data_IF_292944757534
#
_entry.id   IF_292944757534
#
_cell.length_a   1.000
_cell.length_b   1.000
_cell.length_c   1.000
_cell.angle_alpha   90.00
_cell.angle_beta   90.00
_cell.angle_gamma   90.00
#
_symmetry.space_group_name_H-M   'P 1'
#
loop_
_entity.id
_entity.type
_entity.pdbx_description
1 polymer ?
#
# COMPACT_ATOMS: atom_id res chain seq x y z
N UNK A 1 -24.98 41.46 -24.11
CA UNK A 1 -26.15 41.37 -23.23
C UNK A 1 -26.03 39.43 -22.88
N UNK A 2 -26.03 38.46 -23.67
CA UNK A 2 -26.22 37.17 -23.64
C UNK A 2 -24.46 36.34 -23.24
N UNK A 3 -23.48 36.94 -23.41
CA UNK A 3 -22.39 37.12 -23.25
C UNK A 3 -21.71 37.01 -21.76
N UNK A 4 -22.56 38.41 -21.19
CA UNK A 4 -22.37 38.68 -19.73
C UNK A 4 -22.94 37.43 -18.98
N UNK A 5 -24.15 37.33 -19.25
CA UNK A 5 -24.96 36.14 -18.36
C UNK A 5 -24.29 34.71 -18.46
N UNK A 6 -23.75 34.09 -19.34
CA UNK A 6 -22.90 32.95 -19.62
C UNK A 6 -21.50 33.13 -19.30
N UNK A 7 -21.19 34.31 -18.96
CA UNK A 7 -20.21 34.63 -18.18
C UNK A 7 -19.59 34.47 -16.73
N UNK A 8 -21.23 34.66 -16.06
CA UNK A 8 -21.37 34.82 -14.60
C UNK A 8 -21.77 33.40 -14.64
N UNK A 9 -22.68 32.43 -15.04
CA UNK A 9 -23.10 31.51 -15.18
C UNK A 9 -21.86 29.82 -15.06
N UNK A 10 -20.75 30.64 -16.00
CA UNK A 10 -19.19 29.99 -15.90
C UNK A 10 -18.21 30.17 -14.49
N UNK A 11 -18.42 31.50 -14.00
CA UNK A 11 -18.01 31.44 -12.70
C UNK A 11 -18.45 30.95 -11.67
N UNK A 12 -19.72 31.11 -11.50
CA UNK A 12 -20.58 30.51 -10.62
C UNK A 12 -20.08 28.98 -10.42
N UNK A 13 -20.28 28.01 -11.12
CA UNK A 13 -19.68 27.18 -11.96
C UNK A 13 -18.32 26.82 -11.31
N UNK A 14 -17.66 27.66 -11.64
CA UNK A 14 -16.11 27.31 -11.28
C UNK A 14 -15.73 27.41 -10.07
N UNK A 15 -16.99 28.87 -9.04
CA UNK A 15 -16.31 28.91 -7.40
C UNK A 15 -17.40 27.77 -6.72
N UNK A 16 -18.26 26.99 -7.11
CA UNK A 16 -18.78 25.73 -6.35
C UNK A 16 -18.12 24.65 -6.51
N UNK A 17 -16.76 24.41 -8.21
CA UNK A 17 -16.41 23.14 -8.20
C UNK A 17 -14.96 23.31 -7.38
N UNK A 18 -14.55 24.81 -7.45
CA UNK A 18 -13.44 24.72 -6.57
C UNK A 18 -13.47 24.97 -4.72
N UNK A 19 -14.81 25.18 -4.53
CA UNK A 19 -15.20 25.23 -2.87
C UNK A 19 -15.25 23.64 -3.04
N UNK A 20 -15.70 22.96 -3.56
CA UNK A 20 -15.98 21.34 -3.48
C UNK A 20 -14.44 20.95 -3.33
N UNK A 21 -13.32 21.51 -4.20
CA UNK A 21 -12.32 21.00 -3.81
C UNK A 21 -11.48 21.31 -3.06
N UNK A 22 -11.49 22.50 -2.42
CA UNK A 22 -11.08 23.37 -1.49
C UNK A 22 -11.48 22.13 0.04
N UNK A 23 -12.44 22.12 -0.13
CA UNK A 23 -13.28 21.24 1.16
C UNK A 23 -13.06 20.27 1.11
N UNK A 24 -12.59 19.22 0.26
CA UNK A 24 -12.53 18.03 0.07
C UNK A 24 -10.65 17.91 0.65
N UNK A 25 -9.91 18.93 0.28
CA UNK A 25 -8.21 19.08 0.51
C UNK A 25 -8.60 19.32 1.84
N UNK A 26 -9.07 19.85 2.59
CA UNK A 26 -9.49 20.15 4.27
C UNK A 26 -9.75 19.35 5.16
N UNK A 27 -10.78 18.26 4.33
CA UNK A 27 -11.02 17.19 4.81
C UNK A 27 -10.15 15.71 4.67
N UNK A 28 -9.11 16.45 4.26
CA UNK A 28 -7.66 15.05 4.23
C UNK A 28 -8.47 14.42 2.84
N UNK A 29 -9.19 14.82 2.03
CA UNK A 29 -9.46 13.92 0.57
C UNK A 29 -8.56 14.04 -0.71
N UNK A 30 -7.95 13.58 -0.72
CA UNK A 30 -6.67 13.57 -1.81
C UNK A 30 -7.56 13.49 -3.21
N UNK A 31 -8.16 14.58 -3.99
CA UNK A 31 -8.94 14.89 -5.26
C UNK A 31 -8.57 13.13 -6.36
N UNK A 32 -7.86 12.69 -6.44
CA UNK A 32 -6.98 11.73 -7.07
C UNK A 32 -6.45 10.37 -6.70
N UNK A 33 -7.00 10.16 -5.05
CA UNK A 33 -6.85 8.67 -4.12
C UNK A 33 -8.51 7.84 -4.48
N UNK A 34 -8.39 7.02 -5.36
CA UNK A 34 -9.90 6.29 -4.71
C UNK A 34 -10.15 5.95 -3.32
N UNK A 35 -11.40 6.04 -2.98
CA UNK A 35 -11.39 5.33 -1.68
C UNK A 35 -11.03 4.43 -1.33
N UNK A 36 -10.43 2.80 -2.02
CA UNK A 36 -9.95 2.23 -1.55
C UNK A 36 -8.27 2.85 -1.07
N UNK A 37 -7.12 3.38 -1.73
CA UNK A 37 -6.15 4.35 -1.52
C UNK A 37 -6.13 4.66 -0.48
N UNK A 38 -7.35 4.94 -0.03
CA UNK A 38 -7.36 6.06 1.27
C UNK A 38 -7.17 5.10 2.45
N UNK A 39 -8.46 4.06 2.27
CA UNK A 39 -8.51 2.79 3.08
C UNK A 39 -6.68 2.08 3.67
N UNK A 40 -6.34 1.30 2.70
CA UNK A 40 -4.97 1.28 2.56
C UNK A 40 -3.96 2.13 3.33
N UNK A 41 -4.27 3.86 2.50
CA UNK A 41 -3.03 4.35 4.04
C UNK A 41 -2.94 4.36 5.20
N UNK A 42 -4.53 4.56 5.77
CA UNK A 42 -4.67 5.19 7.08
C UNK A 42 -4.86 2.98 7.77
N UNK A 43 -5.05 2.37 6.77
CA UNK A 43 -4.39 0.75 7.10
C UNK A 43 -3.04 0.50 7.50
N UNK A 44 -2.13 1.14 6.84
CA UNK A 44 -0.72 1.53 6.72
C UNK A 44 -0.16 2.25 7.95
N UNK A 45 -0.60 3.46 7.78
CA UNK A 45 -0.03 4.57 9.20
C UNK A 45 -0.61 3.83 10.85
N UNK A 46 -1.64 3.32 10.81
CA UNK A 46 -1.90 2.11 11.86
C UNK A 46 -1.26 1.00 12.54
N UNK A 47 -0.20 0.95 11.45
CA UNK A 47 0.46 -0.42 11.08
C UNK A 47 2.06 0.14 10.71
N UNK A 48 2.53 1.11 10.71
CA UNK A 48 3.62 2.18 10.24
C UNK A 48 4.95 1.58 10.72
N UNK A 49 5.22 0.85 11.98
CA UNK A 49 5.64 0.11 12.92
C UNK A 49 6.47 -1.47 12.60
N UNK A 50 5.11 -1.46 12.14
CA UNK A 50 5.45 -3.32 11.37
C UNK A 50 6.57 -3.13 10.79
N UNK A 51 7.37 -4.28 10.59
CA UNK A 51 9.04 -4.18 9.33
C UNK A 51 7.62 -4.96 7.85
N UNK A 52 7.71 -4.54 7.16
CA UNK A 52 7.32 -4.86 5.68
C UNK A 52 8.36 -5.47 4.70
N UNK A 53 7.68 -6.66 4.28
CA UNK A 53 8.04 -7.32 3.14
C UNK A 53 7.55 -7.13 1.83
N UNK A 54 7.94 -6.74 0.70
CA UNK A 54 7.08 -6.66 -0.40
C UNK A 54 7.50 -7.60 -1.16
N UNK A 55 7.60 -9.08 -1.94
CA UNK A 55 7.44 -9.65 -2.98
C UNK A 55 7.38 -8.77 -4.07
N UNK A 56 7.85 -8.63 -5.27
CA UNK A 56 7.46 -8.14 -6.31
C UNK A 56 7.79 -9.11 -7.70
N UNK A 57 6.97 -8.77 -8.41
CA UNK A 57 7.54 -9.65 -9.99
C UNK A 57 8.71 -8.37 -10.79
N UNK A 58 10.60 -9.30 -10.95
CA UNK A 58 11.31 -8.25 -11.29
C UNK A 58 10.66 -8.24 -13.00
N UNK A 59 9.35 -8.91 -13.67
CA UNK A 59 9.14 -8.22 -14.91
C UNK A 59 7.65 -7.16 -15.00
N UNK A 60 7.17 -6.97 -14.00
CA UNK A 60 6.08 -6.34 -13.68
C UNK A 60 6.13 -5.21 -12.32
N UNK A 61 7.68 -4.68 -12.03
CA UNK A 61 7.92 -3.58 -11.18
C UNK A 61 6.83 -2.73 -11.31
N UNK A 62 6.23 -2.36 -12.27
CA UNK A 62 5.25 -0.84 -12.15
C UNK A 62 4.26 -1.48 -11.30
N UNK A 63 3.81 -1.94 -10.76
CA UNK A 63 2.65 -2.76 -10.07
C UNK A 63 3.00 -2.22 -8.52
N UNK A 64 4.09 -1.91 -8.06
CA UNK A 64 4.76 -1.40 -7.06
C UNK A 64 4.51 -0.33 -7.10
N UNK A 65 4.15 0.77 -8.14
CA UNK A 65 3.57 1.95 -8.35
C UNK A 65 2.29 2.76 -7.95
N UNK A 66 1.05 1.18 -8.10
CA UNK A 66 -0.05 1.72 -7.53
C UNK A 66 0.06 1.25 -6.07
N UNK A 67 0.89 1.03 -5.30
CA UNK A 67 1.00 0.57 -3.72
C UNK A 67 2.23 1.59 -3.31
N UNK A 68 2.41 2.25 -3.74
CA UNK A 68 3.56 3.66 -3.31
C UNK A 68 3.05 4.27 -2.26
N UNK A 69 1.70 4.67 -2.68
CA UNK A 69 1.22 5.75 -1.30
C UNK A 69 1.05 5.37 -0.21
N UNK A 70 0.58 3.97 -0.45
CA UNK A 70 0.70 2.81 1.51
C UNK A 70 1.71 2.70 1.48
N UNK A 71 2.78 1.99 0.78
CA UNK A 71 3.85 1.81 1.22
C UNK A 71 5.01 2.82 1.65
N UNK A 72 4.68 4.20 1.64
CA UNK A 72 5.07 5.59 2.19
C UNK A 72 4.80 5.50 3.62
N UNK A 73 3.85 4.99 3.99
CA UNK A 73 3.42 5.02 4.85
C UNK A 73 4.09 4.55 6.37
N UNK A 74 4.66 3.17 6.01
CA UNK A 74 5.40 2.60 6.63
C UNK A 74 7.10 3.00 7.09
N UNK A 75 7.37 2.75 8.59
CA UNK A 75 8.86 3.16 8.99
C UNK A 75 10.05 2.12 7.82
N UNK A 76 9.40 1.03 7.85
CA UNK A 76 10.46 0.14 6.98
C UNK A 76 10.13 -0.88 6.42
N UNK A 77 10.80 -0.93 4.83
CA UNK A 77 10.22 -1.85 3.64
C UNK A 77 11.43 -2.72 2.97
N UNK A 78 11.27 -3.56 2.64
CA UNK A 78 12.53 -4.59 2.45
C UNK A 78 11.56 -5.27 1.47
N UNK A 79 12.30 -5.01 -0.17
CA UNK A 79 12.03 -5.34 -1.44
C UNK A 79 12.74 -6.94 -1.32
N UNK A 80 12.05 -7.82 -1.78
CA UNK A 80 12.49 -9.03 -2.04
C UNK A 80 11.60 -9.19 -3.47
N UNK A 81 12.10 -10.31 -4.18
CA UNK A 81 11.51 -11.30 -4.97
C UNK A 81 12.08 -12.51 -4.67
N UNK A 82 11.18 -14.17 -5.25
CA UNK A 82 11.78 -15.18 -5.18
C UNK A 82 13.04 -15.39 -5.73
N UNK A 83 13.63 -15.05 -6.74
CA UNK A 83 15.12 -14.74 -7.48
C UNK A 83 16.04 -14.50 -6.39
N UNK A 84 15.57 -13.23 -5.50
CA UNK A 84 16.79 -12.49 -4.72
C UNK A 84 15.96 -12.22 -3.30
N UNK A 85 15.80 -13.35 -2.37
CA UNK A 85 15.51 -13.27 -0.80
C UNK A 85 16.45 -12.95 0.42
N UNK A 86 17.42 -12.20 0.01
CA UNK A 86 18.24 -11.61 0.78
C UNK A 86 18.08 -10.61 1.67
N UNK A 87 16.93 -9.92 1.80
CA UNK A 87 16.76 -9.12 1.98
C UNK A 87 15.89 -9.71 3.27
N UNK A 88 15.23 -10.37 3.40
CA UNK A 88 14.19 -11.31 4.46
C UNK A 88 15.41 -12.49 5.01
N UNK A 89 16.70 -12.08 5.30
CA UNK A 89 17.58 -12.42 6.26
C UNK A 89 17.86 -11.44 7.00
N UNK A 90 17.25 -10.22 6.62
CA UNK A 90 17.78 -9.16 7.60
C UNK A 90 17.17 -9.37 9.30
N UNK A 91 18.28 -9.16 10.05
CA UNK A 91 18.02 -8.97 11.85
C UNK A 91 16.81 -8.00 11.95
N UNK A 92 16.18 -7.30 11.51
CA UNK A 92 14.92 -6.95 11.94
C UNK A 92 13.63 -7.97 11.65
N UNK A 93 13.74 -8.35 10.43
CA UNK A 93 12.46 -9.46 10.05
C UNK A 93 12.94 -10.51 10.83
N UNK A 94 13.87 -11.25 11.21
CA UNK A 94 14.38 -12.08 12.20
C UNK A 94 14.17 -12.32 13.37
N UNK A 95 13.81 -10.93 14.12
CA UNK A 95 13.55 -10.22 15.46
C UNK A 95 12.22 -9.56 15.81
N UNK A 96 11.46 -9.96 14.43
CA UNK A 96 10.56 -9.65 14.68
C UNK A 96 9.26 -10.14 14.73
N UNK A 97 8.23 -9.82 15.71
CA UNK A 97 6.89 -10.11 16.53
C UNK A 97 6.23 -10.54 15.56
N UNK A 98 5.97 -9.73 14.12
CA UNK A 98 4.74 -9.75 13.07
C UNK A 98 5.65 -8.69 12.16
N UNK A 99 5.19 -9.59 10.74
CA UNK A 99 5.14 -8.98 9.90
C UNK A 99 4.40 -9.03 8.83
N UNK A 100 4.23 -7.87 8.06
CA UNK A 100 3.63 -7.83 7.14
C UNK A 100 4.09 -8.06 5.83
N UNK A 101 3.34 -8.80 5.22
CA UNK A 101 3.81 -8.91 3.93
C UNK A 101 2.95 -9.08 2.96
N UNK A 102 3.54 -8.27 2.24
CA UNK A 102 2.57 -7.86 0.40
C UNK A 102 3.63 -8.84 -0.77
N UNK A 103 2.39 -9.58 -1.16
CA UNK A 103 2.94 -10.39 -2.53
C UNK A 103 1.96 -10.02 -3.66
N UNK A 104 2.96 -9.82 -4.67
CA UNK A 104 2.27 -10.06 -6.13
C UNK A 104 1.69 -10.82 -6.26
N UNK A 105 0.35 -10.92 -7.06
CA UNK A 105 -0.71 -11.58 -7.35
C UNK A 105 0.00 -12.62 -8.73
N UNK A 106 1.00 -12.23 -9.28
CA UNK A 106 2.09 -12.40 -10.18
C UNK A 106 3.16 -13.32 -9.47
N UNK A 107 3.41 -13.31 -8.35
CA UNK A 107 4.33 -14.19 -7.94
C UNK A 107 3.57 -15.84 -7.11
N UNK A 108 4.82 -16.63 -6.55
CA UNK A 108 4.07 -17.99 -6.14
C UNK A 108 3.82 -17.66 -4.81
N UNK A 109 2.58 -17.23 -4.26
CA UNK A 109 2.40 -16.74 -3.13
C UNK A 109 3.36 -17.58 -1.86
N UNK A 110 2.62 -18.96 -1.90
CA UNK A 110 3.21 -19.68 -0.83
C UNK A 110 4.61 -20.07 -0.59
N UNK A 111 5.43 -19.94 -1.56
CA UNK A 111 6.65 -19.86 -1.76
C UNK A 111 7.57 -18.69 -1.17
N UNK A 112 6.94 -17.42 -1.25
CA UNK A 112 7.09 -15.71 -1.03
C UNK A 112 7.17 -15.69 -0.10
N UNK A 113 5.58 -16.52 1.03
CA UNK A 113 5.19 -16.55 2.59
C UNK A 113 6.44 -17.33 3.48
N UNK A 114 6.53 -18.68 2.57
CA UNK A 114 7.81 -19.56 3.22
C UNK A 114 8.83 -18.98 3.10
N UNK A 115 9.13 -18.00 2.62
CA UNK A 115 10.43 -17.32 2.55
C UNK A 115 10.82 -16.45 3.85
N UNK A 116 9.59 -15.48 4.22
CA UNK A 116 9.24 -14.89 5.38
C UNK A 116 9.67 -15.46 6.45
N UNK A 117 8.88 -16.85 6.64
CA UNK A 117 8.68 -17.38 7.83
C UNK A 117 10.16 -18.01 8.15
N UNK A 118 10.51 -18.64 6.96
CA UNK A 118 11.90 -19.38 7.32
C UNK A 118 12.99 -17.92 8.03
N UNK A 119 12.51 -17.39 7.02
CA UNK A 119 13.48 -15.75 7.89
C UNK A 119 13.49 -15.28 9.14
N UNK A 120 11.87 -15.50 9.64
CA UNK A 120 11.94 -15.55 11.02
C UNK A 120 11.66 -16.98 12.11
N UNK A 121 12.43 -17.67 11.46
CA UNK A 121 12.38 -18.69 12.42
C UNK A 121 11.88 -20.01 12.32
N UNK A 122 11.02 -19.67 11.64
CA UNK A 122 10.11 -21.46 11.12
C UNK A 122 8.71 -21.30 11.58
N UNK A 123 8.52 -20.81 13.10
CA UNK A 123 7.04 -21.27 13.77
C UNK A 123 6.36 -19.85 13.61
N UNK A 124 5.83 -19.84 12.92
CA UNK A 124 5.02 -18.47 12.57
C UNK A 124 3.69 -18.82 12.40
N UNK A 125 2.48 -18.32 12.76
CA UNK A 125 0.96 -18.57 11.55
C UNK A 125 0.94 -16.82 10.79
N UNK A 126 0.66 -17.59 9.27
CA UNK A 126 -0.01 -16.90 8.52
C UNK A 126 -1.14 -16.11 8.62
N UNK A 127 -1.89 -15.50 7.95
CA UNK A 127 -3.40 -15.57 7.71
C UNK A 127 -2.77 -14.50 6.52
N UNK A 128 -4.30 -14.19 5.55
CA UNK A 128 -4.72 -13.47 4.20
C UNK A 128 -5.05 -12.27 5.30
N UNK A 129 -4.69 -11.02 5.23
CA UNK A 129 -5.39 -9.68 6.38
C UNK A 129 -6.33 -8.82 5.01
N UNK A 130 -5.62 -8.60 3.51
CA UNK A 130 -6.29 -7.78 2.86
C UNK A 130 -6.05 -8.64 1.26
N UNK A 131 -6.67 -8.22 0.43
CA UNK A 131 -6.69 -8.13 -0.91
C UNK A 131 -6.99 -6.94 -1.73
N UNK A 132 -5.73 -6.57 -2.35
CA UNK A 132 -5.31 -5.46 -2.80
C UNK A 132 -5.62 -5.41 -4.89
N UNK A 133 -5.52 -4.38 -5.14
CA UNK A 133 -5.81 -4.57 -6.66
C UNK A 133 -4.96 -5.52 -7.27
N UNK A 134 -3.56 -5.75 -6.90
CA UNK A 134 -2.70 -5.83 -8.05
C UNK A 134 -1.39 -7.19 -7.01
N UNK A 135 -2.06 -7.11 -5.57
CA UNK A 135 -1.11 -7.83 -4.48
C UNK A 135 -1.83 -8.05 -3.51
N UNK A 136 -1.83 -9.20 -2.37
CA UNK A 136 -2.64 -9.85 -1.23
C UNK A 136 -1.89 -9.34 -0.79
N UNK A 137 -2.08 -8.85 0.81
CA UNK A 137 -1.15 -8.14 2.28
C UNK A 137 -1.52 -9.26 2.67
N UNK A 138 -0.49 -10.13 3.83
CA UNK A 138 -0.28 -10.98 4.79
C UNK A 138 0.15 -10.76 6.01
N UNK A 139 -0.27 -11.37 7.06
CA UNK A 139 0.05 -11.39 8.73
C UNK A 139 1.31 -12.51 8.75
N UNK A 140 2.55 -11.89 9.19
CA UNK A 140 3.39 -13.55 9.70
C UNK A 140 3.34 -12.85 10.58
N UNK A 141 2.90 -13.65 12.02
CA UNK A 141 3.10 -13.60 13.27
C UNK A 141 3.78 -15.08 14.02
N UNK A 142 4.78 -14.15 15.14
CA UNK A 142 5.23 -15.58 15.54
C UNK A 142 4.10 -15.94 16.50
N UNK A 143 4.16 -17.54 16.78
CA UNK A 143 3.31 -18.17 17.89
C UNK A 143 3.97 -18.00 19.00
#
# INVERSE_FOLDING_TARGET
VHDKAAGYVLLAVFLVLATGQIRGLADGKVLFLYEEDTKNIVFAQEHKEKPVVYFYNPNLTWMIWDDSLELMQYDEIYFASLADVSTVEDDTIRQADQVLVYVSRMEQTEEALQAVADGMGGDVKMEKIRELLYCDLYLIARK
#
